data_IF_258113606221
#
_entry.id   IF_258113606221
#
_cell.length_a   1.000
_cell.length_b   1.000
_cell.length_c   1.000
_cell.angle_alpha   90.00
_cell.angle_beta   90.00
_cell.angle_gamma   90.00
#
_symmetry.space_group_name_H-M   'P 1'
#
loop_
_entity.id
_entity.type
_entity.pdbx_description
1 polymer ?
#
# COMPACT_ATOMS: atom_id res chain seq x y z
N UNK A 1 -19.39 15.61 -12.15
CA UNK A 1 -18.73 15.34 -11.10
C UNK A 1 -18.26 13.63 -10.81
N UNK A 2 -16.77 13.59 -11.12
CA UNK A 2 -16.59 12.65 -11.01
C UNK A 2 -16.65 11.75 -9.18
N UNK A 3 -16.80 11.01 -8.76
CA UNK A 3 -17.07 10.57 -7.40
C UNK A 3 -15.31 9.97 -7.36
N UNK A 4 -14.41 10.78 -6.50
CA UNK A 4 -13.06 9.77 -6.31
C UNK A 4 -13.40 8.96 -5.12
N UNK A 5 -13.24 7.77 -5.89
CA UNK A 5 -13.78 6.93 -4.89
C UNK A 5 -12.41 6.26 -4.11
N UNK A 6 -12.34 6.33 -3.19
CA UNK A 6 -11.24 6.05 -2.07
C UNK A 6 -11.53 4.84 -1.35
N UNK A 7 -10.45 4.05 -1.74
CA UNK A 7 -10.56 2.12 -0.52
C UNK A 7 -9.26 2.33 0.19
N UNK A 8 -9.94 1.85 1.14
CA UNK A 8 -9.32 1.84 2.45
C UNK A 8 -8.71 0.31 3.04
N UNK A 9 -7.19 -0.24 2.86
CA UNK A 9 -7.28 -1.97 2.94
C UNK A 9 -6.42 -1.80 4.54
N UNK A 10 -7.14 -2.47 5.43
CA UNK A 10 -6.42 -2.64 6.45
C UNK A 10 -6.19 -3.86 6.84
N UNK A 11 -4.28 -4.07 7.09
CA UNK A 11 -3.43 -5.30 7.04
C UNK A 11 -3.12 -5.03 8.36
N UNK A 12 -2.86 -6.64 9.10
CA UNK A 12 -2.49 -6.65 10.57
C UNK A 12 -0.94 -7.01 9.85
N UNK A 13 -0.30 -6.65 11.49
CA UNK A 13 0.92 -6.93 11.48
C UNK A 13 1.19 -8.79 11.65
N UNK A 14 2.05 -9.33 11.63
CA UNK A 14 2.44 -10.75 12.04
C UNK A 14 3.83 -10.71 12.56
N UNK A 15 3.50 -12.39 13.05
CA UNK A 15 5.08 -12.57 13.48
C UNK A 15 4.64 -13.84 13.17
N UNK A 16 6.24 -14.68 12.86
CA UNK A 16 6.53 -15.95 12.30
C UNK A 16 7.13 -16.81 13.45
N UNK A 17 7.54 -18.06 12.87
CA UNK A 17 8.25 -19.04 13.21
C UNK A 17 7.88 -18.83 15.13
N UNK A 18 6.84 -19.59 14.80
CA UNK A 18 6.38 -19.52 16.49
C UNK A 18 6.71 -21.20 17.03
N UNK A 19 7.86 -21.46 17.42
CA UNK A 19 8.06 -22.85 18.15
C UNK A 19 8.75 -23.43 16.93
N UNK A 20 8.50 -24.47 16.38
CA UNK A 20 8.93 -25.36 16.27
C UNK A 20 8.65 -25.27 14.03
N UNK A 21 7.59 -23.82 13.96
CA UNK A 21 6.67 -23.85 12.97
C UNK A 21 8.29 -23.14 12.20
N UNK A 22 9.28 -22.92 12.07
CA UNK A 22 10.14 -22.59 11.44
C UNK A 22 9.39 -22.70 9.98
N UNK A 23 9.53 -21.56 8.82
CA UNK A 23 9.10 -21.23 7.64
C UNK A 23 8.01 -21.65 7.20
N UNK A 24 6.78 -21.74 8.32
CA UNK A 24 5.77 -22.72 7.92
C UNK A 24 4.60 -22.03 8.82
N UNK A 25 4.84 -21.50 10.29
CA UNK A 25 3.66 -21.02 10.90
C UNK A 25 3.77 -19.22 11.23
N UNK A 26 3.10 -18.30 11.13
CA UNK A 26 2.66 -17.42 11.04
C UNK A 26 1.16 -17.12 12.06
N UNK A 27 1.05 -15.61 12.79
CA UNK A 27 0.48 -15.08 13.52
C UNK A 27 0.07 -14.17 12.92
N UNK A 28 -1.26 -13.24 12.57
CA UNK A 28 -1.60 -12.31 12.68
C UNK A 28 -1.76 -11.68 13.94
N UNK A 29 -1.60 -10.27 14.15
CA UNK A 29 -1.55 -9.68 15.34
C UNK A 29 -2.69 -8.19 15.92
N UNK A 30 -3.27 -8.11 16.61
CA UNK A 30 -4.48 -6.94 16.46
C UNK A 30 -3.60 -5.62 16.61
N UNK A 31 -2.63 -5.51 15.45
CA UNK A 31 -2.00 -4.15 15.09
C UNK A 31 -2.11 -3.79 13.82
N UNK A 32 -2.25 -2.84 13.21
CA UNK A 32 -2.79 -2.56 11.94
C UNK A 32 -1.55 -1.39 11.47
N UNK A 33 -1.35 -1.62 9.84
CA UNK A 33 -1.71 -0.38 9.09
C UNK A 33 -2.54 -0.62 8.34
N UNK A 34 -3.11 0.91 7.76
CA UNK A 34 -4.49 1.44 6.82
C UNK A 34 -3.47 2.01 5.98
N UNK A 35 -3.49 1.02 4.59
CA UNK A 35 -3.59 1.92 3.12
C UNK A 35 -4.55 2.44 2.31
N UNK A 36 -4.74 3.77 2.04
CA UNK A 36 -5.60 3.98 1.40
C UNK A 36 -5.20 4.62 -0.29
N UNK A 37 -5.87 4.36 -0.97
CA UNK A 37 -6.12 4.66 -2.31
C UNK A 37 -7.05 5.10 -2.50
N UNK A 38 -6.60 6.12 -3.52
CA UNK A 38 -7.62 7.32 -4.38
C UNK A 38 -6.64 7.61 -5.94
N UNK A 39 -7.69 7.72 -7.04
CA UNK A 39 -7.18 7.81 -7.94
C UNK A 39 -6.58 9.41 -7.97
N UNK A 40 -5.94 9.93 -8.58
CA UNK A 40 -5.54 11.29 -9.02
C UNK A 40 -6.24 11.45 -10.11
N UNK A 41 -6.26 12.77 -10.31
CA UNK A 41 -7.81 13.28 -11.69
C UNK A 41 -6.33 13.11 -12.87
N UNK A 42 -6.80 12.68 -13.81
CA UNK A 42 -5.65 12.71 -15.03
C UNK A 42 -5.11 13.91 -15.62
N UNK A 43 -5.87 15.04 -15.32
CA UNK A 43 -4.96 16.27 -15.39
C UNK A 43 -3.56 16.82 -14.07
N UNK A 44 -3.37 15.70 -13.78
CA UNK A 44 -2.72 15.89 -12.44
C UNK A 44 -1.06 15.73 -13.35
N UNK A 45 -0.23 16.79 -12.43
CA UNK A 45 1.07 16.75 -13.75
C UNK A 45 1.65 15.48 -12.84
N UNK A 46 1.41 14.64 -11.73
CA UNK A 46 2.00 14.15 -10.53
C UNK A 46 1.03 12.80 -10.48
N UNK A 47 2.25 11.50 -10.99
CA UNK A 47 1.26 10.11 -11.02
C UNK A 47 1.24 9.35 -10.38
N UNK A 48 1.73 9.81 -9.16
CA UNK A 48 1.66 9.59 -7.74
C UNK A 48 2.24 10.38 -7.11
N UNK A 49 1.07 10.20 -5.58
CA UNK A 49 1.54 10.88 -4.50
C UNK A 49 1.17 9.85 -3.49
N UNK A 50 3.12 9.94 -1.88
CA UNK A 50 2.88 8.98 -0.96
C UNK A 50 2.67 10.13 0.03
N UNK A 51 2.13 9.91 0.97
CA UNK A 51 1.90 10.15 2.25
C UNK A 51 1.63 9.59 3.46
N UNK A 52 2.75 9.76 4.35
CA UNK A 52 2.62 8.43 5.10
C UNK A 52 2.78 9.33 7.20
N UNK A 53 1.87 8.62 7.78
CA UNK A 53 1.43 9.07 9.26
C UNK A 53 1.95 7.75 10.23
N UNK A 54 2.32 8.31 11.63
CA UNK A 54 2.99 7.24 12.33
C UNK A 54 4.33 7.39 13.06
N UNK A 55 5.04 6.53 13.87
CA UNK A 55 5.70 6.73 14.67
C UNK A 55 7.16 6.61 13.40
N UNK A 56 7.00 5.52 12.63
CA UNK A 56 8.54 5.73 11.53
C UNK A 56 8.04 6.09 10.24
N UNK A 57 7.25 6.93 10.32
CA UNK A 57 7.07 7.74 8.62
C UNK A 57 7.69 8.41 8.12
N UNK A 58 8.98 8.75 9.31
CA UNK A 58 10.40 9.47 8.50
C UNK A 58 11.17 8.46 7.56
N UNK A 59 10.62 7.21 8.03
CA UNK A 59 11.67 6.02 7.62
C UNK A 59 10.93 4.87 6.46
N UNK A 60 9.81 5.57 6.10
CA UNK A 60 9.24 5.06 5.08
C UNK A 60 9.22 6.14 3.59
N UNK A 61 9.96 5.19 2.55
CA UNK A 61 10.28 6.17 1.17
C UNK A 61 8.62 6.26 0.47
N UNK A 62 8.70 7.39 0.18
CA UNK A 62 7.45 7.92 -0.84
C UNK A 62 7.60 8.18 -2.52
N UNK A 63 8.67 7.41 -2.68
CA UNK A 63 9.08 7.27 -4.01
C UNK A 63 8.22 6.08 -4.96
N UNK A 64 8.56 5.56 -5.95
CA UNK A 64 8.30 4.68 -6.83
C UNK A 64 8.69 3.54 -5.99
N UNK A 65 9.88 3.84 -5.84
CA UNK A 65 10.20 2.41 -4.73
C UNK A 65 9.71 2.09 -3.81
N UNK A 66 8.28 2.88 -3.53
CA UNK A 66 7.64 2.28 -1.77
C UNK A 66 7.01 0.79 -2.46
N UNK A 67 7.37 -0.13 -1.43
CA UNK A 67 6.96 -1.44 -1.62
C UNK A 67 5.10 -1.72 -1.76
N UNK A 68 4.29 -0.72 -1.32
CA UNK A 68 3.09 -0.68 -1.72
C UNK A 68 2.42 -0.13 -2.74
N UNK A 69 3.09 0.94 -3.21
CA UNK A 69 3.35 1.18 -4.73
C UNK A 69 3.46 0.12 -5.77
N UNK A 70 4.89 -0.37 -5.17
CA UNK A 70 5.58 -1.23 -6.24
C UNK A 70 3.82 -2.61 -6.21
N UNK A 71 3.89 -3.29 -5.23
CA UNK A 71 2.19 -4.23 -5.06
C UNK A 71 0.95 -3.48 -5.75
N UNK A 72 0.87 -2.17 -5.97
CA UNK A 72 -0.37 -1.53 -6.69
C UNK A 72 0.06 -2.06 -7.99
N UNK A 73 1.33 -1.29 -8.58
CA UNK A 73 1.77 -1.58 -9.85
C UNK A 73 1.60 -3.33 -10.35
N UNK A 74 2.56 -3.67 -9.33
CA UNK A 74 2.08 -5.33 -10.04
C UNK A 74 0.89 -6.11 -10.21
N UNK A 75 0.09 -5.83 -9.14
CA UNK A 75 -1.20 -6.02 -9.67
C UNK A 75 -2.13 -6.06 -11.13
N UNK A 76 -1.73 -4.18 -12.00
CA UNK A 76 -1.52 -3.92 -12.69
C UNK A 76 -1.46 -4.47 -13.54
N UNK A 77 -0.04 -4.88 -14.17
CA UNK A 77 0.99 -5.82 -14.86
C UNK A 77 0.26 -6.77 -14.84
N UNK A 78 0.15 -7.73 -13.60
CA UNK A 78 -0.52 -9.17 -13.76
C UNK A 78 -1.96 -9.28 -14.16
N UNK A 79 -2.90 -8.19 -14.44
CA UNK A 79 -4.10 -7.78 -14.81
C UNK A 79 -4.10 -7.47 -16.68
N UNK A 80 -2.68 -7.28 -16.86
CA UNK A 80 -2.12 -6.38 -18.28
C UNK A 80 -3.10 -5.67 -18.32
N UNK A 81 -3.39 -4.58 -17.98
CA UNK A 81 -2.99 -2.97 -17.36
C UNK A 81 -2.30 -2.03 -17.06
N UNK A 82 -2.36 -0.91 -17.29
CA UNK A 82 -1.82 0.28 -16.97
C UNK A 82 -2.04 0.68 -15.15
N UNK A 83 -1.25 0.86 -14.96
CA UNK A 83 -1.13 1.62 -13.20
C UNK A 83 -2.28 2.83 -13.35
N UNK A 84 -2.99 3.19 -12.98
CA UNK A 84 -3.67 4.64 -13.11
C UNK A 84 -3.16 5.41 -11.85
N UNK A 85 -2.72 7.09 -12.33
CA UNK A 85 -2.25 7.56 -11.46
C UNK A 85 -3.20 7.56 -10.23
N UNK A 86 -2.31 7.47 -8.83
CA UNK A 86 -2.69 7.15 -7.60
C UNK A 86 -1.86 7.69 -6.83
N UNK A 87 -3.02 8.26 -5.62
CA UNK A 87 -2.67 9.12 -4.18
C UNK A 87 -2.54 8.13 -3.04
N UNK A 88 -1.66 7.83 -2.64
CA UNK A 88 -1.42 6.51 -1.46
C UNK A 88 -1.55 7.27 -0.23
N UNK A 89 -2.15 7.13 0.72
CA UNK A 89 -2.31 7.28 2.39
C UNK A 89 -1.54 6.37 3.15
N UNK A 90 -0.69 6.13 4.23
CA UNK A 90 0.03 5.20 4.82
C UNK A 90 -0.21 5.68 6.42
#
# INVERSE_FOLDING_TARGET
MSVMSTITVTVPATTANLGPGFDCIGAALSLYNRFQFSRLEPSATEKLKITVTGAEAAKVKTDESNLAYVAFVTLYDRLNQSAPPVAIHI
#
